data_IF_334711998598
#
_entry.id   IF_334711998598
#
_cell.length_a   1.000
_cell.length_b   1.000
_cell.length_c   1.000
_cell.angle_alpha   90.00
_cell.angle_beta   90.00
_cell.angle_gamma   90.00
#
_symmetry.space_group_name_H-M   'P 1'
#
loop_
_entity.id
_entity.type
_entity.pdbx_description
1 polymer ?
#
# COMPACT_ATOMS: atom_id res chain seq x y z
N UNK A 1 12.76 -19.81 5.41
CA UNK A 1 11.48 -19.47 5.13
C UNK A 1 11.34 -17.92 5.75
N UNK A 2 9.51 -17.48 5.14
CA UNK A 2 9.57 -16.13 5.78
C UNK A 2 9.44 -15.75 7.24
N UNK A 3 10.24 -14.75 8.09
CA UNK A 3 9.30 -15.01 9.32
C UNK A 3 8.68 -13.96 9.47
N UNK A 4 8.63 -12.64 8.31
CA UNK A 4 7.43 -11.46 8.19
C UNK A 4 7.64 -10.85 7.00
N UNK A 5 6.03 -10.15 7.35
CA UNK A 5 5.82 -9.59 5.75
C UNK A 5 6.36 -7.92 6.37
N UNK A 6 6.45 -7.03 5.59
CA UNK A 6 6.51 -5.81 4.91
C UNK A 6 5.86 -5.00 4.02
N UNK A 7 4.30 -4.57 4.51
CA UNK A 7 3.57 -4.21 3.34
C UNK A 7 3.96 -2.64 3.25
N UNK A 8 4.29 -1.90 2.04
CA UNK A 8 4.48 -0.54 1.71
C UNK A 8 3.39 -0.23 0.80
N UNK A 9 2.41 0.74 1.08
CA UNK A 9 1.08 1.17 0.49
C UNK A 9 1.65 3.37 0.53
N UNK A 10 1.00 3.62 -0.75
CA UNK A 10 0.85 5.00 -1.04
C UNK A 10 -0.46 4.92 -1.27
N UNK A 11 -1.46 5.89 -0.90
CA UNK A 11 -3.16 6.72 -1.13
C UNK A 11 -3.49 5.11 -0.67
N UNK A 12 -4.55 4.90 -2.18
CA UNK A 12 -5.05 4.16 -1.64
C UNK A 12 -4.64 2.33 -1.86
N UNK A 13 -3.41 2.63 -2.71
CA UNK A 13 -2.74 1.04 -2.36
C UNK A 13 -3.07 0.26 -1.16
N UNK A 14 -2.99 0.86 0.10
CA UNK A 14 -3.64 0.39 1.16
C UNK A 14 -4.94 -0.46 1.57
N UNK A 15 -5.54 -0.71 0.36
CA UNK A 15 -6.89 -1.73 -0.11
C UNK A 15 -6.24 -2.66 0.07
N UNK A 16 -5.50 -3.40 -0.99
CA UNK A 16 -5.60 -4.32 -1.09
C UNK A 16 -4.30 -5.18 0.09
N UNK A 17 -3.67 -4.26 0.82
CA UNK A 17 -2.95 -4.74 2.13
C UNK A 17 -3.83 -5.09 3.15
N UNK A 18 -5.17 -3.94 3.16
CA UNK A 18 -6.21 -4.39 4.65
C UNK A 18 -6.58 -5.77 4.16
N UNK A 19 -7.06 -5.65 2.74
CA UNK A 19 -7.84 -7.37 2.79
C UNK A 19 -6.65 -8.52 2.72
N UNK A 20 -5.29 -8.32 2.46
CA UNK A 20 -4.61 -9.42 2.76
C UNK A 20 -4.73 -9.11 4.22
N UNK A 21 -4.53 -8.31 5.37
CA UNK A 21 -4.17 -8.55 6.65
C UNK A 21 -5.44 -8.68 6.72
N UNK A 22 -6.43 -8.93 7.05
CA UNK A 22 -7.77 -9.01 7.56
C UNK A 22 -7.62 -11.06 7.22
N UNK A 23 -7.16 -11.13 6.33
CA UNK A 23 -7.18 -12.47 6.54
C UNK A 23 -6.22 -13.32 6.83
N UNK A 24 -4.79 -12.49 6.74
CA UNK A 24 -4.09 -13.32 7.48
C UNK A 24 -3.72 -13.32 9.47
N UNK A 25 -4.52 -11.98 9.93
CA UNK A 25 -4.78 -12.31 11.06
C UNK A 25 -5.84 -13.43 11.36
N UNK A 26 -6.37 -14.11 11.11
CA UNK A 26 -7.80 -14.95 11.22
C UNK A 26 -6.98 -16.24 10.90
N UNK A 27 -5.48 -16.46 10.25
CA UNK A 27 -5.14 -17.30 9.71
C UNK A 27 -3.77 -18.19 10.89
N UNK A 28 -3.76 -16.94 11.17
CA UNK A 28 -3.11 -17.77 12.75
C UNK A 28 -1.39 -18.53 11.92
N UNK A 29 -1.36 -18.78 11.21
CA UNK A 29 0.11 -19.47 10.77
C UNK A 29 0.63 -18.65 10.29
N UNK A 30 -0.24 -17.28 9.23
CA UNK A 30 1.35 -16.34 8.76
C UNK A 30 1.85 -15.84 9.15
N UNK A 31 3.07 -15.92 8.76
CA UNK A 31 3.94 -14.67 9.20
C UNK A 31 3.60 -13.16 9.85
N UNK A 32 3.81 -12.48 11.40
CA UNK A 32 3.35 -11.26 11.39
C UNK A 32 4.10 -9.82 10.35
N UNK A 33 3.07 -8.98 10.42
CA UNK A 33 2.72 -7.94 9.13
C UNK A 33 3.06 -6.24 9.82
N UNK A 34 4.58 -6.12 9.11
CA UNK A 34 4.02 -4.23 9.93
C UNK A 34 3.71 -3.48 7.89
N UNK A 35 2.51 -2.63 8.26
CA UNK A 35 1.95 -1.94 7.40
C UNK A 35 2.78 -0.25 7.81
N UNK A 36 3.45 -0.11 6.37
CA UNK A 36 3.50 1.53 6.31
C UNK A 36 3.08 1.80 5.57
N UNK A 37 1.92 2.79 5.58
CA UNK A 37 0.85 3.36 4.43
C UNK A 37 1.28 4.84 4.53
N UNK A 38 1.85 5.31 3.34
CA UNK A 38 2.27 6.93 3.17
C UNK A 38 0.91 7.65 2.31
N UNK A 39 0.63 8.49 2.69
CA UNK A 39 -0.48 9.25 2.13
C UNK A 39 -0.23 11.15 1.92
N UNK A 40 -0.60 12.00 0.82
CA UNK A 40 -0.46 13.26 0.87
C UNK A 40 -0.57 14.56 2.32
N UNK A 41 -2.00 14.02 2.40
CA UNK A 41 -2.57 14.44 4.00
C UNK A 41 -3.14 13.74 5.18
N UNK A 42 -3.31 13.96 6.14
CA UNK A 42 -4.25 13.30 7.02
C UNK A 42 -5.82 13.18 6.47
N UNK A 43 -6.19 13.70 5.96
CA UNK A 43 -7.77 13.38 5.15
C UNK A 43 -7.80 12.30 3.98
N UNK A 44 -6.71 11.98 3.29
CA UNK A 44 -6.62 11.16 2.48
C UNK A 44 -6.19 9.96 3.40
N UNK A 45 -6.56 9.72 4.30
CA UNK A 45 -5.81 8.26 5.51
C UNK A 45 -7.59 8.01 5.56
N UNK A 46 -7.49 6.70 4.68
CA UNK A 46 -8.98 5.75 4.32
C UNK A 46 -9.53 4.78 5.43
N UNK A 47 -8.08 4.49 5.96
CA UNK A 47 -8.43 3.07 6.72
C UNK A 47 -8.07 2.54 8.40
N UNK A 48 -7.90 4.72 8.82
CA UNK A 48 -7.16 4.56 10.26
C UNK A 48 -7.81 3.62 11.31
N UNK A 49 -8.96 3.95 11.40
CA UNK A 49 -9.71 3.25 12.27
C UNK A 49 -9.89 1.82 12.22
N UNK A 50 -9.49 1.71 11.38
CA UNK A 50 -10.09 -0.11 10.95
C UNK A 50 -8.43 -0.90 11.27
N UNK A 51 -7.34 -0.02 10.99
CA UNK A 51 -6.49 -0.49 10.86
C UNK A 51 -5.83 -0.64 12.45
N UNK A 52 -6.16 0.57 12.97
CA UNK A 52 -5.77 0.53 14.20
C UNK A 52 -6.96 -0.29 15.19
N UNK A 53 -7.97 -0.52 14.91
CA UNK A 53 -8.33 -1.67 15.61
C UNK A 53 -7.83 -3.20 15.50
N UNK A 54 -7.68 -3.46 14.41
CA UNK A 54 -7.08 -4.79 13.88
C UNK A 54 -5.61 -4.79 14.43
N UNK A 55 -4.81 -3.96 14.19
CA UNK A 55 -3.96 -3.56 15.40
C UNK A 55 -4.02 -3.89 16.98
N UNK A 56 -4.89 -3.45 17.39
CA UNK A 56 -5.27 -3.32 19.07
C UNK A 56 -5.70 -4.91 19.35
N UNK A 57 -6.65 -5.47 18.21
CA UNK A 57 -7.09 -6.71 18.54
C UNK A 57 -6.13 -7.94 18.58
N UNK A 58 -4.89 -7.59 17.22
CA UNK A 58 -4.00 -8.54 16.77
C UNK A 58 -3.02 -8.41 16.94
N UNK A 59 -2.08 -7.57 17.91
CA UNK A 59 -0.63 -6.83 18.74
C UNK A 59 0.54 -7.78 18.04
N UNK A 60 0.50 -8.76 18.49
CA UNK A 60 1.43 -9.99 18.11
C UNK A 60 1.44 -10.37 16.58
N UNK A 61 0.32 -9.84 15.88
CA UNK A 61 0.39 -10.12 14.05
C UNK A 61 0.55 -8.85 13.33
N UNK A 62 0.10 -8.09 13.82
CA UNK A 62 0.04 -6.75 13.19
C UNK A 62 0.59 -5.26 13.61
N UNK A 63 1.23 -5.05 13.33
CA UNK A 63 1.91 -3.15 13.71
C UNK A 63 1.83 -2.62 12.04
N UNK A 64 1.08 -1.29 12.43
CA UNK A 64 0.72 -0.64 11.19
C UNK A 64 0.96 1.04 11.79
N UNK A 65 1.53 1.59 10.60
CA UNK A 65 2.07 3.71 10.93
C UNK A 65 1.73 3.80 9.57
N UNK A 66 1.21 5.45 9.95
CA UNK A 66 1.05 5.90 8.59
C UNK A 66 1.78 6.88 8.87
N UNK A 67 2.20 7.49 7.43
CA UNK A 67 3.20 8.57 6.97
C UNK A 67 2.61 9.51 6.16
N UNK A 68 2.86 10.85 6.63
CA UNK A 68 1.85 12.19 5.83
C UNK A 68 3.13 12.78 5.11
N UNK A 69 3.07 12.88 3.93
CA UNK A 69 4.21 12.97 3.23
C UNK A 69 4.40 14.32 2.87
N UNK A 70 3.04 15.35 3.35
CA UNK A 70 3.21 17.04 3.11
C UNK A 70 3.82 17.30 4.66
N UNK A 71 3.75 16.44 5.39
CA UNK A 71 4.47 17.18 7.18
C UNK A 71 6.16 16.46 7.10
N UNK A 72 6.18 15.41 6.77
CA UNK A 72 7.47 14.29 6.89
C UNK A 72 8.10 14.16 5.43
N UNK A 73 7.62 14.60 4.50
CA UNK A 73 8.41 14.26 3.28
C UNK A 73 8.16 12.67 2.63
N UNK A 74 8.62 12.23 1.45
CA UNK A 74 8.35 11.20 0.72
C UNK A 74 9.19 10.09 1.66
N UNK A 75 8.72 8.37 1.78
CA UNK A 75 9.28 7.60 2.50
C UNK A 75 11.23 7.60 1.96
N UNK A 76 11.01 7.75 0.52
CA UNK A 76 12.39 7.75 0.31
C UNK A 76 13.23 8.94 -0.21
N UNK A 77 12.69 10.09 0.83
CA UNK A 77 13.22 11.55 0.51
C UNK A 77 14.92 11.52 1.44
N UNK A 78 14.76 10.68 2.17
CA UNK A 78 15.72 11.19 3.18
C UNK A 78 15.97 9.64 4.17
N UNK A 79 17.72 9.45 4.65
CA UNK A 79 17.83 8.73 5.55
C UNK A 79 16.85 8.57 6.66
N UNK A 80 16.72 9.97 7.24
CA UNK A 80 15.39 10.08 8.42
C UNK A 80 14.00 9.29 7.93
N UNK A 81 13.59 9.53 6.72
CA UNK A 81 12.48 9.09 6.43
C UNK A 81 12.11 7.75 6.39
N UNK A 82 13.24 6.91 5.51
CA UNK A 82 13.60 5.48 5.62
C UNK A 82 13.56 4.45 6.86
N UNK A 83 13.80 5.13 8.26
CA UNK A 83 13.51 4.99 9.65
C UNK A 83 12.58 4.08 9.69
N UNK A 84 11.07 4.23 9.18
CA UNK A 84 9.79 4.07 8.66
C UNK A 84 9.73 2.53 8.88
N UNK A 85 11.36 2.13 8.17
CA UNK A 85 11.62 0.59 6.84
C UNK A 85 12.32 0.10 8.46
N UNK A 86 13.38 0.35 8.87
CA UNK A 86 13.63 -0.67 10.52
C UNK A 86 13.15 -0.12 11.80
N UNK A 87 12.50 0.76 12.04
CA UNK A 87 11.56 0.98 13.17
C UNK A 87 10.40 0.24 13.18
N UNK A 88 10.34 -1.16 12.59
CA UNK A 88 9.43 -1.90 12.83
C UNK A 88 9.32 -3.44 13.64
N UNK A 89 8.05 -3.47 14.01
CA UNK A 89 7.74 -3.76 15.63
C UNK A 89 7.84 -5.59 15.24
N UNK A 90 8.34 -6.01 14.47
CA UNK A 90 8.35 -7.46 14.29
C UNK A 90 9.44 -7.15 13.63
N UNK A 91 10.74 -8.39 14.13
CA UNK A 91 11.89 -8.58 13.69
C UNK A 91 12.55 -9.72 12.70
N UNK A 92 13.33 -9.19 11.25
CA UNK A 92 13.88 -10.25 10.23
C UNK A 92 14.99 -9.96 9.60
N UNK A 93 15.41 -10.21 9.41
CA UNK A 93 16.64 -10.22 8.06
C UNK A 93 16.60 -10.63 6.33
N UNK A 94 17.45 -9.71 6.02
CA UNK A 94 17.50 -10.23 4.63
C UNK A 94 16.57 -11.15 4.15
N UNK A 95 16.82 -12.26 4.27
CA UNK A 95 16.56 -13.38 3.87
C UNK A 95 15.66 -14.33 4.14
N UNK A 96 14.70 -13.83 5.16
CA UNK A 96 13.96 -14.37 5.97
C UNK A 96 12.63 -12.93 5.70
N UNK A 97 12.63 -11.71 5.49
CA UNK A 97 11.90 -10.71 5.24
C UNK A 97 11.11 -10.64 4.39
N UNK A 98 10.01 -11.23 3.75
CA UNK A 98 9.36 -10.52 2.58
C UNK A 98 8.95 -8.83 2.33
N UNK A 99 8.52 -8.70 1.26
CA UNK A 99 8.11 -7.14 1.37
C UNK A 99 6.93 -7.33 0.40
N UNK A 100 6.28 -6.23 0.28
CA UNK A 100 5.54 -6.31 -0.79
C UNK A 100 4.90 -4.67 -1.02
N UNK A 101 5.25 -4.32 -1.95
CA UNK A 101 5.14 -2.70 -2.48
C UNK A 101 4.03 -2.67 -3.40
N UNK A 102 3.22 -1.38 -3.29
CA UNK A 102 2.09 -1.14 -3.46
C UNK A 102 1.78 0.20 -3.67
N UNK A 103 1.47 0.84 -5.04
CA UNK A 103 0.78 2.28 -5.32
C UNK A 103 2.16 2.92 -6.26
N UNK A 104 2.34 4.31 -5.94
CA UNK A 104 2.40 5.28 -6.90
C UNK A 104 4.10 3.88 -7.21
N UNK A 105 4.02 4.17 -8.82
CA UNK A 105 5.16 3.71 -9.38
C UNK A 105 6.81 4.05 -9.36
N UNK A 106 7.01 5.56 -8.86
CA UNK A 106 8.14 5.82 -8.71
C UNK A 106 8.66 5.22 -7.08
N UNK A 107 8.01 5.27 -6.36
CA UNK A 107 7.89 4.83 -4.72
C UNK A 107 8.08 2.70 -4.95
N UNK A 108 7.50 2.12 -5.52
CA UNK A 108 7.79 0.54 -5.95
C UNK A 108 9.17 0.74 -7.26
N UNK A 109 9.21 1.58 -7.53
CA UNK A 109 10.55 1.00 -8.62
C UNK A 109 11.92 1.31 -7.70
N UNK A 110 11.77 2.40 -7.02
CA UNK A 110 13.09 3.27 -5.85
C UNK A 110 12.70 1.96 -5.00
N UNK A 111 12.07 1.57 -4.51
CA UNK A 111 12.19 0.63 -3.66
C UNK A 111 12.17 -0.83 -3.26
N UNK A 112 12.14 -1.25 -4.90
CA UNK A 112 12.27 -2.62 -5.21
C UNK A 112 13.70 -2.58 -5.37
N UNK A 113 13.91 -1.43 -6.30
CA UNK A 113 15.60 -1.35 -6.57
C UNK A 113 16.59 -1.32 -4.98
N UNK A 114 16.35 -0.68 -4.01
CA UNK A 114 16.82 -0.58 -3.26
C UNK A 114 17.01 -1.61 -2.23
N UNK A 115 15.70 -2.51 -2.07
CA UNK A 115 15.81 -3.61 -1.90
C UNK A 115 16.97 -4.83 -2.39
N UNK A 116 16.97 -4.95 -3.28
CA UNK A 116 17.78 -5.90 -4.31
C UNK A 116 19.14 -5.55 -3.99
N UNK A 117 19.81 -4.51 -4.33
CA UNK A 117 21.04 -3.78 -3.74
C UNK A 117 21.47 -3.97 -2.30
N UNK A 118 20.73 -4.00 -1.37
CA UNK A 118 20.36 -4.97 -0.16
C UNK A 118 20.61 -6.07 0.25
N UNK A 119 20.59 -6.82 -1.01
CA UNK A 119 20.58 -8.65 -1.12
C UNK A 119 19.36 -8.83 -0.99
N UNK A 120 18.12 -8.49 -1.19
CA UNK A 120 16.93 -8.97 -0.35
C UNK A 120 16.45 -10.52 -2.02
N UNK A 121 16.37 -11.01 -1.43
CA UNK A 121 16.48 -11.86 -2.99
C UNK A 121 15.12 -11.57 -3.82
N UNK A 122 14.95 -11.96 -4.97
CA UNK A 122 13.82 -11.65 -5.83
C UNK A 122 12.52 -12.00 -5.43
N UNK A 123 12.59 -13.32 -5.27
CA UNK A 123 11.25 -13.57 -4.97
C UNK A 123 10.76 -13.61 -3.39
N UNK A 124 11.51 -12.67 -2.72
CA UNK A 124 11.26 -12.09 -1.66
C UNK A 124 10.63 -10.78 -1.79
N UNK A 125 10.49 -10.38 -2.95
CA UNK A 125 10.12 -8.59 -2.93
C UNK A 125 8.94 -9.08 -4.13
N UNK A 126 7.27 -8.50 -3.15
CA UNK A 126 6.18 -8.38 -4.65
C UNK A 126 5.70 -7.10 -5.07
N UNK A 127 5.51 -6.84 -6.00
CA UNK A 127 4.90 -5.19 -6.11
C UNK A 127 3.80 -4.96 -7.07
N UNK A 128 3.12 -4.40 -6.78
CA UNK A 128 1.83 -4.12 -7.25
C UNK A 128 1.51 -2.14 -7.77
N UNK A 129 1.91 -1.98 -9.34
CA UNK A 129 2.29 -0.73 -9.85
C UNK A 129 1.60 -0.02 -10.26
N UNK A 130 0.55 1.06 -9.70
CA UNK A 130 -0.32 2.14 -10.36
C UNK A 130 0.39 2.67 -11.24
N UNK A 131 0.89 2.69 -12.61
CA UNK A 131 1.13 3.58 -13.62
C UNK A 131 0.50 5.15 -12.95
N UNK A 132 1.09 5.83 -13.17
CA UNK A 132 0.29 7.48 -13.66
C UNK A 132 0.12 7.59 -14.60
N UNK A 133 -0.71 7.17 -15.60
CA UNK A 133 -0.71 6.94 -17.15
C UNK A 133 -0.89 8.41 -17.80
N UNK A 134 -0.50 8.78 -18.74
CA UNK A 134 0.08 9.45 -19.68
C UNK A 134 -0.85 8.84 -20.39
N UNK A 135 -1.71 7.82 -20.76
CA UNK A 135 -2.37 6.60 -21.68
C UNK A 135 -3.03 8.21 -22.36
N UNK A 136 -2.84 8.00 -23.92
CA UNK A 136 -3.78 8.68 -24.53
C UNK A 136 -4.81 8.34 -24.38
N UNK A 137 -6.12 9.19 -24.21
CA UNK A 137 -7.44 8.63 -23.81
C UNK A 137 -8.32 8.51 -25.06
N UNK A 138 -8.89 7.30 -25.04
CA UNK A 138 -9.09 7.13 -25.98
C UNK A 138 -11.05 7.90 -26.59
N UNK A 139 -10.73 8.63 -27.28
CA UNK A 139 -11.93 9.36 -27.84
C UNK A 139 -13.63 8.80 -27.79
N UNK A 140 -13.12 7.78 -28.33
CA UNK A 140 -14.75 6.67 -28.35
C UNK A 140 -14.95 6.22 -27.09
N UNK A 141 -14.26 5.54 -26.21
CA UNK A 141 -14.37 5.28 -25.09
C UNK A 141 -14.95 6.24 -24.09
N UNK A 142 -15.01 7.54 -23.61
CA UNK A 142 -14.91 8.85 -23.32
C UNK A 142 -16.48 8.79 -23.74
N UNK A 143 -16.65 8.79 -25.22
CA UNK A 143 -18.39 9.38 -25.98
C UNK A 143 -18.96 8.38 -25.23
N UNK A 144 -18.71 6.64 -25.48
CA UNK A 144 -19.66 5.74 -24.92
C UNK A 144 -19.89 5.70 -23.83
N UNK A 145 -18.51 6.27 -22.51
CA UNK A 145 -19.35 6.88 -20.78
C UNK A 145 -19.88 7.79 -20.78
N UNK A 146 -19.79 8.95 -21.52
CA UNK A 146 -20.87 9.66 -21.44
C UNK A 146 -21.53 10.13 -21.51
N UNK A 147 -22.41 8.99 -22.69
CA UNK A 147 -23.78 8.20 -23.18
C UNK A 147 -24.78 7.68 -22.13
N UNK A 148 -24.01 6.80 -21.32
CA UNK A 148 -24.04 5.78 -20.56
C UNK A 148 -24.46 6.62 -20.03
N UNK A 149 -23.69 7.25 -18.80
CA UNK A 149 -24.24 8.53 -17.90
C UNK A 149 -25.13 9.62 -17.84
N UNK A 150 -25.09 9.78 -18.63
CA UNK A 150 -26.55 10.75 -19.16
C UNK A 150 -28.06 9.73 -18.91
N UNK A 151 -27.98 8.76 -19.87
CA UNK A 151 -28.80 7.61 -19.99
C UNK A 151 -29.70 7.46 -19.11
N UNK A 152 -28.76 7.13 -17.84
CA UNK A 152 -28.76 6.55 -16.26
C UNK A 152 -29.29 8.29 -15.66
N UNK A 153 -29.01 9.51 -15.82
CA UNK A 153 -29.48 10.64 -15.18
C UNK A 153 -31.17 10.61 -16.26
N UNK A 154 -31.11 10.80 -17.08
CA UNK A 154 -32.47 10.31 -17.79
C UNK A 154 -33.59 9.82 -17.31
N UNK A 155 -33.18 8.93 -16.66
CA UNK A 155 -33.95 7.64 -16.01
C UNK A 155 -34.77 7.88 -14.79
N UNK A 156 -33.56 8.68 -14.30
CA UNK A 156 -33.41 9.20 -12.65
C UNK A 156 -34.62 10.01 -12.68
N UNK A 157 -34.29 11.19 -13.37
CA UNK A 157 -35.27 12.31 -13.33
C UNK A 157 -36.89 12.13 -13.68
N UNK A 158 -37.54 10.69 -14.36
CA UNK A 158 -38.52 10.38 -15.30
C UNK A 158 -39.22 9.50 -14.20
N UNK A 159 -38.81 9.48 -12.98
CA UNK A 159 -38.90 8.35 -11.61
C UNK A 159 -39.73 9.71 -10.58
#
# INVERSE_FOLDING_TARGET
STKRVVLISTGVGVGPCVGAIEKAVQLGSFPPIDLISSYRTKEEVIYEEHLDALQNEHPERLAWKKVITNEQGRLSASSDNLKALTDTKFGGGVDDTHYHLIGNGQMVSEFKAGLQKAGVPEEKITVEMYFNHKAEVNVEAVGRIASAVMETEAVSVAR
#
